data_IF_684585407769
#
_entry.id   IF_684585407769
#
_cell.length_a   1.000
_cell.length_b   1.000
_cell.length_c   1.000
_cell.angle_alpha   90.00
_cell.angle_beta   90.00
_cell.angle_gamma   90.00
#
_symmetry.space_group_name_H-M   'P 1'
#
loop_
_entity.id
_entity.type
_entity.pdbx_description
1 polymer ?
#
# COMPACT_ATOMS: atom_id res chain seq x y z
N UNK A 1 4.60 -5.34 -20.01
CA UNK A 1 5.70 -6.37 -20.24
C UNK A 1 5.95 -7.21 -18.95
N UNK A 2 5.85 -8.40 -19.04
CA UNK A 2 6.09 -9.18 -18.14
C UNK A 2 7.58 -8.61 -17.09
N UNK A 3 7.32 -9.34 -15.88
CA UNK A 3 8.32 -8.70 -15.01
C UNK A 3 9.78 -9.48 -15.37
N UNK A 4 11.09 -8.52 -15.68
CA UNK A 4 12.43 -9.34 -16.13
C UNK A 4 13.56 -9.11 -15.10
N UNK A 5 13.07 -8.61 -13.78
CA UNK A 5 13.78 -7.77 -12.98
C UNK A 5 14.82 -9.11 -11.83
N UNK A 6 14.49 -10.20 -11.89
CA UNK A 6 15.11 -11.63 -11.26
C UNK A 6 14.63 -11.55 -10.25
N UNK A 7 13.52 -11.02 -9.37
CA UNK A 7 12.78 -10.67 -8.04
C UNK A 7 11.73 -11.64 -8.65
N UNK A 8 10.79 -11.88 -7.31
CA UNK A 8 9.03 -12.37 -7.23
C UNK A 8 8.21 -11.45 -7.82
N UNK A 9 7.45 -11.73 -8.43
CA UNK A 9 6.80 -10.76 -8.99
C UNK A 9 5.68 -9.91 -7.69
N UNK A 10 5.87 -8.40 -8.19
CA UNK A 10 5.85 -7.50 -6.70
C UNK A 10 6.59 -7.77 -5.81
N UNK A 11 7.88 -8.71 -5.47
CA UNK A 11 8.80 -8.25 -5.16
C UNK A 11 8.99 -9.21 -3.49
N UNK A 12 7.99 -9.32 -3.10
CA UNK A 12 8.09 -10.04 -2.30
C UNK A 12 7.61 -11.79 -2.52
N UNK A 13 8.26 -12.00 -1.94
CA UNK A 13 8.00 -13.98 -1.70
C UNK A 13 6.32 -14.08 -1.84
N UNK A 14 5.85 -15.48 -1.85
CA UNK A 14 4.32 -16.00 -1.64
C UNK A 14 3.96 -16.12 0.12
N UNK A 15 4.72 -16.46 0.91
CA UNK A 15 4.76 -16.67 2.33
C UNK A 15 4.36 -15.41 2.63
N UNK A 16 5.02 -13.91 2.22
CA UNK A 16 4.66 -12.77 3.25
C UNK A 16 3.36 -12.40 2.57
N UNK A 17 3.06 -12.17 1.20
CA UNK A 17 2.16 -12.02 0.32
C UNK A 17 1.11 -12.85 0.64
N UNK A 18 0.79 -14.46 1.60
CA UNK A 18 0.08 -14.98 1.75
C UNK A 18 -0.63 -14.48 3.16
N UNK A 19 0.67 -14.08 4.05
CA UNK A 19 0.68 -13.24 5.42
C UNK A 19 -0.26 -12.27 5.13
N UNK A 20 -0.77 -11.55 4.56
CA UNK A 20 -0.20 -9.83 4.02
C UNK A 20 -2.11 -10.17 3.63
N UNK A 21 -2.14 -11.11 3.29
CA UNK A 21 -3.31 -11.00 2.41
C UNK A 21 -4.65 -11.58 3.12
N UNK A 22 -4.28 -12.69 4.47
CA UNK A 22 -5.03 -13.10 5.83
C UNK A 22 -5.09 -12.03 6.62
N UNK A 23 -4.37 -10.90 6.76
CA UNK A 23 -4.68 -9.65 7.82
C UNK A 23 -5.62 -9.11 6.97
N UNK A 24 -5.47 -8.36 5.86
CA UNK A 24 -6.40 -7.94 4.72
C UNK A 24 -7.55 -8.57 4.97
N UNK A 25 -8.06 -9.52 4.94
CA UNK A 25 -9.25 -10.10 4.82
C UNK A 25 -10.19 -10.41 6.30
N UNK A 26 -8.86 -10.02 7.12
CA UNK A 26 -9.61 -10.02 8.94
C UNK A 26 -9.83 -8.09 9.14
N UNK A 27 -9.09 -7.54 8.24
CA UNK A 27 -9.46 -5.76 8.47
C UNK A 27 -10.52 -5.39 7.94
N UNK A 28 -11.22 -6.18 6.72
CA UNK A 28 -12.46 -6.26 6.09
C UNK A 28 -13.67 -6.55 7.20
N UNK A 29 -13.26 -7.51 7.37
CA UNK A 29 -13.79 -8.39 8.47
C UNK A 29 -14.55 -7.40 9.56
N UNK A 30 -13.49 -6.75 10.37
CA UNK A 30 -13.37 -5.87 11.25
C UNK A 30 -13.12 -4.51 10.97
N UNK A 31 -14.00 -3.84 10.39
CA UNK A 31 -13.88 -2.16 10.03
C UNK A 31 -13.00 -1.47 11.01
N UNK A 32 -12.10 -0.80 10.96
CA UNK A 32 -11.61 0.46 12.03
C UNK A 32 -10.37 -0.56 13.08
N UNK A 33 -10.27 -1.81 12.68
CA UNK A 33 -9.40 -2.79 13.54
C UNK A 33 -8.12 -2.94 13.00
N UNK A 34 -7.48 -2.32 14.20
CA UNK A 34 -6.03 -2.62 13.47
C UNK A 34 -5.04 -3.83 14.00
N UNK A 35 -5.58 -4.55 12.70
CA UNK A 35 -4.81 -5.73 12.58
C UNK A 35 -3.50 -6.16 12.64
N UNK A 36 -2.88 -6.46 13.26
CA UNK A 36 -1.55 -7.05 13.50
C UNK A 36 -0.95 -7.83 12.43
N UNK A 37 0.53 -7.56 11.60
CA UNK A 37 0.52 -8.52 10.76
C UNK A 37 2.04 -8.49 10.56
N UNK A 38 2.46 -9.58 10.52
CA UNK A 38 4.52 -9.40 10.32
C UNK A 38 5.58 -8.79 9.03
N UNK A 39 4.93 -7.67 9.19
CA UNK A 39 5.81 -6.78 8.25
C UNK A 39 7.59 -7.24 7.98
N UNK A 40 7.80 -6.86 7.06
CA UNK A 40 9.28 -7.08 6.56
C UNK A 40 10.24 -5.92 6.11
N UNK A 41 11.22 -5.90 6.00
CA UNK A 41 11.98 -4.89 5.92
C UNK A 41 11.66 -4.59 4.33
N UNK A 42 11.73 -3.41 3.52
CA UNK A 42 11.48 -3.29 2.04
C UNK A 42 12.70 -2.20 1.27
N UNK A 43 12.77 -2.12 0.13
CA UNK A 43 13.93 -1.43 -0.34
C UNK A 43 13.65 -0.16 -0.19
N UNK A 44 12.94 0.05 1.10
CA UNK A 44 12.86 1.89 1.20
C UNK A 44 12.76 1.99 2.53
N UNK A 45 13.12 2.78 3.63
CA UNK A 45 13.08 2.99 4.90
C UNK A 45 12.15 2.90 5.59
N UNK A 46 11.78 2.61 6.50
CA UNK A 46 10.96 2.45 7.57
C UNK A 46 10.25 4.15 8.15
N UNK A 47 8.95 4.66 7.69
CA UNK A 47 8.49 5.84 7.41
C UNK A 47 8.19 6.86 6.50
N UNK A 48 8.77 5.51 5.34
CA UNK A 48 8.63 6.53 3.70
C UNK A 48 7.56 5.26 3.37
N UNK A 49 6.42 4.62 3.74
CA UNK A 49 5.42 4.15 2.76
C UNK A 49 5.44 2.59 3.24
N UNK A 50 6.79 1.75 3.91
CA UNK A 50 6.22 0.33 3.46
C UNK A 50 5.23 -0.45 4.08
N UNK A 51 4.70 0.19 4.74
CA UNK A 51 3.32 -0.85 4.90
C UNK A 51 2.59 -0.51 3.93
N UNK A 52 2.17 0.76 3.34
CA UNK A 52 1.77 0.80 1.91
C UNK A 52 2.35 0.06 0.62
N UNK A 53 3.39 0.04 0.45
CA UNK A 53 4.04 -0.59 -0.57
C UNK A 53 3.67 -2.34 -0.52
N UNK A 54 4.06 -2.79 1.21
CA UNK A 54 3.95 -4.44 1.25
C UNK A 54 2.27 -4.37 1.24
N UNK A 55 0.90 -3.48 0.95
CA UNK A 55 -0.10 -3.77 0.99
C UNK A 55 -0.33 -4.56 -0.30
N UNK A 56 0.27 -3.49 -1.44
CA UNK A 56 0.10 -2.60 -2.86
C UNK A 56 0.77 -4.63 -3.43
N UNK A 57 1.83 -4.71 -3.25
CA UNK A 57 2.46 -5.75 -3.57
C UNK A 57 1.81 -7.34 -3.04
N UNK A 58 0.79 -6.84 -2.18
CA UNK A 58 -0.20 -8.60 -1.83
C UNK A 58 -0.94 -8.33 -2.94
N UNK A 59 -1.61 -7.40 -3.22
CA UNK A 59 -3.08 -7.48 -3.98
C UNK A 59 -2.77 -6.83 -5.40
N UNK A 60 -2.01 -6.49 -6.40
CA UNK A 60 -1.75 -6.18 -7.03
C UNK A 60 -1.88 -7.48 -7.99
N UNK A 61 -2.24 -7.35 -9.22
CA UNK A 61 -2.07 -8.19 -10.75
C UNK A 61 -1.55 -7.63 -11.58
N UNK A 62 -1.03 -8.61 -12.72
CA UNK A 62 -0.56 -7.80 -13.63
C UNK A 62 -1.28 -7.13 -14.91
N UNK A 63 -2.59 -7.11 -15.05
CA UNK A 63 -3.40 -6.65 -15.49
C UNK A 63 -4.03 -5.17 -14.79
N UNK A 64 -3.48 -5.21 -13.72
CA UNK A 64 -3.66 -3.82 -13.05
C UNK A 64 -3.33 -2.79 -13.98
N UNK A 65 -3.82 -1.23 -13.55
CA UNK A 65 -3.44 0.03 -13.71
C UNK A 65 -2.96 0.69 -12.68
N UNK A 66 -2.09 0.93 -11.97
CA UNK A 66 -1.52 1.51 -10.78
C UNK A 66 -1.34 2.92 -10.76
N UNK A 67 -2.16 3.70 -10.10
CA UNK A 67 -1.54 5.21 -9.28
C UNK A 67 -0.81 5.48 -8.54
N UNK A 68 0.29 5.87 -8.77
CA UNK A 68 1.15 6.27 -6.87
C UNK A 68 1.02 7.94 -6.95
N UNK A 69 0.61 8.44 -5.88
CA UNK A 69 1.00 9.96 -5.38
C UNK A 69 1.41 9.95 -3.83
N UNK A 70 1.69 11.04 -3.27
CA UNK A 70 2.01 11.53 -2.27
C UNK A 70 1.76 13.28 -2.87
N UNK A 71 0.91 13.50 -1.40
CA UNK A 71 0.72 15.10 -1.01
C UNK A 71 -0.33 15.30 -2.47
N UNK A 72 -0.62 14.16 -2.86
CA UNK A 72 -1.58 14.15 -4.03
C UNK A 72 -1.34 14.81 -5.41
N UNK A 73 0.03 14.54 -5.71
CA UNK A 73 0.80 14.73 -6.62
C UNK A 73 1.69 13.50 -7.21
N UNK A 74 1.83 12.77 -8.40
CA UNK A 74 2.23 12.04 -8.99
C UNK A 74 3.96 11.91 -8.85
N UNK A 75 4.44 13.06 -8.97
CA UNK A 75 5.67 13.41 -9.81
C UNK A 75 6.58 13.56 -8.48
N UNK A 76 6.09 13.56 -7.13
CA UNK A 76 6.85 13.86 -5.88
C UNK A 76 7.69 12.47 -5.54
N UNK A 77 8.72 12.90 -5.14
CA UNK A 77 10.18 11.85 -4.83
C UNK A 77 9.68 10.43 -4.84
N UNK A 78 9.25 10.72 -3.39
CA UNK A 78 9.03 8.92 -2.90
C UNK A 78 7.72 8.81 -4.12
N UNK A 79 6.45 9.83 -4.75
CA UNK A 79 5.48 8.54 -5.67
C UNK A 79 6.01 8.15 -6.47
N UNK A 80 7.31 8.96 -7.53
CA UNK A 80 8.04 8.43 -8.47
C UNK A 80 9.20 7.50 -8.20
N UNK A 81 9.50 7.56 -6.70
CA UNK A 81 10.47 6.21 -6.09
C UNK A 81 9.49 5.01 -6.27
N UNK A 82 8.36 5.12 -5.48
CA UNK A 82 7.53 3.93 -5.59
C UNK A 82 6.70 3.10 -6.82
N UNK A 83 6.41 4.29 -7.56
CA UNK A 83 5.96 4.01 -8.97
C UNK A 83 7.03 2.91 -9.71
N UNK A 84 8.05 3.72 -9.64
CA UNK A 84 9.22 2.92 -10.56
C UNK A 84 9.81 1.48 -9.50
N UNK A 85 9.55 1.46 -8.68
CA UNK A 85 9.93 0.41 -8.09
C UNK A 85 8.83 -1.30 -8.07
N UNK A 86 7.61 -0.45 -8.17
CA UNK A 86 6.38 -1.71 -9.10
C UNK A 86 6.39 -1.70 -10.26
N UNK A 87 6.89 -0.54 -11.37
CA UNK A 87 7.67 -0.60 -12.86
C UNK A 87 8.33 -2.01 -12.85
N UNK A 88 9.51 -1.92 -11.87
CA UNK A 88 10.49 -2.98 -12.67
C UNK A 88 10.23 -3.93 -11.67
N UNK A 89 9.68 -4.14 -10.83
CA UNK A 89 9.16 -5.68 -10.09
C UNK A 89 7.74 -6.16 -11.04
N UNK A 90 6.93 -5.30 -11.51
CA UNK A 90 6.03 -6.38 -11.60
C UNK A 90 5.63 -6.01 -13.40
N UNK A 91 5.84 -4.51 -14.02
CA UNK A 91 5.60 -4.68 -15.23
C UNK A 91 4.39 -3.88 -15.76
N UNK A 92 3.53 -3.63 -14.35
CA UNK A 92 2.39 -3.09 -14.73
C UNK A 92 2.27 -2.24 -15.49
N UNK A 93 0.84 -1.54 -15.87
CA UNK A 93 0.60 -0.36 -16.38
C UNK A 93 0.44 0.46 -15.26
N UNK A 94 1.03 1.94 -15.75
CA UNK A 94 0.62 3.10 -14.63
C UNK A 94 0.00 4.35 -15.35
N UNK A 95 -0.61 5.09 -14.67
CA UNK A 95 -1.48 6.07 -15.13
C UNK A 95 -1.14 7.22 -13.80
N UNK A 96 -1.46 8.47 -14.47
CA UNK A 96 -1.68 9.77 -13.23
C UNK A 96 -3.00 9.43 -13.70
N UNK A 97 -3.78 9.19 -14.39
CA UNK A 97 -5.93 9.38 -14.20
C UNK A 97 -6.27 8.69 -12.93
N UNK A 98 -7.25 9.17 -12.40
CA UNK A 98 -7.39 8.80 -10.91
C UNK A 98 -8.61 7.49 -11.28
N UNK A 99 -9.17 8.07 -12.68
CA UNK A 99 -10.59 7.44 -13.42
C UNK A 99 -10.19 6.31 -14.15
N UNK A 100 -8.97 5.79 -14.57
CA UNK A 100 -8.06 5.01 -14.92
C UNK A 100 -7.27 3.92 -14.57
N UNK A 101 -7.36 4.28 -12.68
CA UNK A 101 -6.44 3.33 -12.09
C UNK A 101 -7.31 2.25 -11.53
N UNK A 102 -6.69 1.47 -11.45
CA UNK A 102 -7.33 0.27 -10.48
C UNK A 102 -7.11 -0.02 -9.07
N UNK A 103 -5.78 0.03 -8.75
CA UNK A 103 -5.33 0.30 -7.55
C UNK A 103 -4.11 1.37 -7.51
N UNK A 104 -4.88 2.84 -6.46
CA UNK A 104 -4.10 3.61 -5.85
C UNK A 104 -3.37 3.55 -4.78
N UNK A 105 -2.18 3.92 -4.48
CA UNK A 105 -1.49 4.19 -3.81
C UNK A 105 -1.25 5.36 -3.09
N UNK A 106 -1.63 5.70 -1.73
CA UNK A 106 -1.81 7.28 -1.33
C UNK A 106 -0.67 7.48 -0.19
N UNK A 107 -0.34 8.65 -0.46
CA UNK A 107 0.21 9.37 1.25
C UNK A 107 -0.05 10.46 1.47
N UNK A 108 -0.88 10.39 2.49
CA UNK A 108 -1.92 11.99 2.94
C UNK A 108 -3.07 12.45 1.89
N UNK A 109 -3.67 12.08 0.65
CA UNK A 109 -4.46 12.54 0.34
C UNK A 109 -5.21 11.35 -0.58
N UNK A 110 -6.86 11.38 -0.28
CA UNK A 110 -7.94 11.41 -1.75
C UNK A 110 -7.94 11.99 -2.58
N UNK A 111 -7.96 11.44 -3.45
CA UNK A 111 -8.56 12.89 -5.07
C UNK A 111 -9.75 13.12 -4.90
N UNK A 112 -9.66 14.27 -5.44
CA UNK A 112 -10.87 15.18 -5.67
C UNK A 112 -11.85 14.15 -6.86
N UNK A 113 -11.41 13.60 -7.87
CA UNK A 113 -12.42 12.52 -8.64
C UNK A 113 -12.64 11.52 -7.58
N UNK A 114 -14.18 11.15 -7.72
CA UNK A 114 -14.71 10.21 -7.28
C UNK A 114 -14.10 8.64 -7.22
N UNK A 115 -13.85 7.89 -6.51
CA UNK A 115 -13.13 6.49 -6.91
C UNK A 115 -14.96 5.89 -7.14
N UNK A 116 -14.31 4.83 -8.00
CA UNK A 116 -16.14 4.13 -8.47
C UNK A 116 -15.77 2.28 -7.97
N UNK A 117 -16.76 1.70 -8.18
CA UNK A 117 -16.81 0.43 -8.11
C UNK A 117 -15.19 -0.22 -8.07
N UNK A 118 -14.52 -1.23 -8.28
CA UNK A 118 -13.41 -1.90 -8.24
C UNK A 118 -12.30 -1.22 -7.86
N UNK A 119 -12.35 -0.20 -7.47
CA UNK A 119 -10.99 0.58 -7.31
C UNK A 119 -10.50 0.34 -6.01
N UNK A 120 -8.78 0.52 -6.03
CA UNK A 120 -8.73 -0.32 -4.53
C UNK A 120 -7.88 0.91 -4.11
N UNK A 121 -8.57 1.87 -3.15
CA UNK A 121 -6.80 2.71 -2.52
C UNK A 121 -6.42 2.26 -1.58
N UNK A 122 -4.93 2.49 -1.21
CA UNK A 122 -4.41 2.08 -0.26
C UNK A 122 -3.26 3.34 0.41
N UNK A 123 -3.88 3.31 1.77
CA UNK A 123 -3.40 4.28 2.58
C UNK A 123 -1.91 4.13 2.98
N UNK A 124 -1.07 5.30 2.66
CA UNK A 124 0.35 4.80 3.78
C UNK A 124 -0.12 5.51 5.19
N UNK A 125 0.10 5.02 6.39
CA UNK A 125 0.08 5.50 7.43
C UNK A 125 1.26 5.25 8.14
N UNK A 126 1.78 6.53 9.11
CA UNK A 126 2.81 5.96 9.68
C UNK A 126 2.79 6.05 11.49
N UNK A 127 1.42 6.44 11.90
CA UNK A 127 0.96 6.27 12.93
C UNK A 127 -0.49 5.45 13.20
N UNK A 128 -0.97 4.18 12.84
CA UNK A 128 -1.89 3.52 13.13
C UNK A 128 -3.46 3.89 13.82
N UNK A 129 -2.24 4.38 15.20
CA UNK A 129 -3.51 3.96 16.92
C UNK A 129 -3.67 5.49 16.82
N UNK A 130 -5.07 6.02 16.52
CA UNK A 130 -5.98 6.87 16.98
C UNK A 130 -5.85 7.67 18.43
N UNK A 131 -5.40 6.60 19.18
CA UNK A 131 -5.07 7.53 20.94
C UNK A 131 -4.02 7.34 20.99
N UNK A 132 -3.01 7.37 20.26
CA UNK A 132 -1.91 7.04 20.58
C UNK A 132 -0.76 8.74 21.38
N UNK A 133 -1.55 9.57 20.31
CA UNK A 133 -0.87 10.80 21.18
C UNK A 133 -1.91 11.12 22.90
N UNK A 134 -2.99 10.42 23.00
CA UNK A 134 -3.57 10.68 24.24
C UNK A 134 -2.86 9.63 25.49
N UNK A 135 -2.55 8.50 24.71
CA UNK A 135 -1.48 7.46 25.92
C UNK A 135 -0.78 6.75 24.70
N UNK A 136 0.36 6.72 25.05
CA UNK A 136 1.69 6.22 23.91
C UNK A 136 1.97 4.55 24.00
N UNK A 137 1.63 4.20 24.91
CA UNK A 137 1.43 2.67 25.01
C UNK A 137 0.67 1.77 24.30
N UNK A 138 0.91 1.09 23.99
CA UNK A 138 0.15 -0.07 22.95
C UNK A 138 -0.36 -1.16 23.80
N UNK A 139 0.28 -1.82 25.12
CA UNK A 139 -0.80 -2.08 25.79
C UNK A 139 -1.64 -1.89 26.54
N UNK A 140 -1.91 -0.50 26.97
CA UNK A 140 -2.90 0.18 27.16
C UNK A 140 -4.21 0.42 26.10
N UNK A 141 -3.78 0.94 24.84
CA UNK A 141 -4.26 1.32 23.66
C UNK A 141 -5.42 0.15 23.12
N UNK A 142 -4.67 -0.87 23.48
CA UNK A 142 -5.13 -2.32 23.04
C UNK A 142 -6.26 -2.71 23.45
N UNK A 143 -6.46 -2.67 24.63
CA UNK A 143 -7.76 -2.84 25.76
C UNK A 143 -8.56 -1.52 25.65
N UNK A 144 -8.31 -0.35 25.61
CA UNK A 144 -9.56 0.57 25.21
C UNK A 144 -10.18 0.36 24.16
#
# INVERSE_FOLDING_TARGET
>A
MANLSGYNFAYLDEQTKRMIRRAILKAVAIPGYQVPFGGREMPMPYGWGTGGTQLTASVIGESDVLKVIDQGADDTTNAVSIRNFFKRVTGVNTTERTDDATVIQTRHRIPETPLTEDQIIIFQVPIPEPLRFIEPRETETRTM
#
